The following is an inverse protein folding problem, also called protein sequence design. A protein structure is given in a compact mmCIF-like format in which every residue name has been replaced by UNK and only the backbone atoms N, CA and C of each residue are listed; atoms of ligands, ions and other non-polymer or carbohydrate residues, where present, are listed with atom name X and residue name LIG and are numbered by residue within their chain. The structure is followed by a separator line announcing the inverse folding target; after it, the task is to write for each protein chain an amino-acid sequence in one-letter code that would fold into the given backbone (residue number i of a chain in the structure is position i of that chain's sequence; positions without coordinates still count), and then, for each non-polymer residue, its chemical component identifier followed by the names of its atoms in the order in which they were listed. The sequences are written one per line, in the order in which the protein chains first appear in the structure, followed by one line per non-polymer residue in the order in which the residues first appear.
data_IF_725740238959
#
_entry.id   IF_725740238959
#
_cell.length_a   1.000
_cell.length_b   1.000
_cell.length_c   1.000
_cell.angle_alpha   90.00
_cell.angle_beta   90.00
_cell.angle_gamma   90.00
#
_symmetry.space_group_name_H-M   'P 1'
#
loop_
_entity.id
_entity.type
_entity.pdbx_description
1 polymer ?
#
# COMPACT_ATOMS: atom_id res chain seq x y z
N UNK A 1 -26.65 -1.67 2.31
CA UNK A 1 -25.96 -1.44 3.51
C UNK A 1 -25.01 -0.53 3.29
N UNK A 2 -24.98 0.46 3.48
CA UNK A 2 -23.89 1.80 3.48
C UNK A 2 -23.18 1.07 4.98
N UNK A 3 -21.96 1.57 4.65
CA UNK A 3 -20.70 0.90 5.38
C UNK A 3 -19.94 2.56 6.23
N UNK A 4 -20.34 2.75 7.47
CA UNK A 4 -20.18 4.47 7.52
C UNK A 4 -18.52 4.36 8.62
N UNK A 5 -17.94 3.46 8.15
CA UNK A 5 -16.57 3.21 8.82
C UNK A 5 -15.48 2.35 8.17
N UNK A 6 -14.45 2.31 8.07
CA UNK A 6 -13.37 2.15 7.04
C UNK A 6 -13.12 0.25 7.59
N UNK A 7 -12.37 -0.29 6.07
CA UNK A 7 -12.42 0.19 4.84
C UNK A 7 -14.20 0.37 4.76
N UNK A 8 -14.33 1.24 3.29
CA UNK A 8 -15.24 1.51 3.19
C UNK A 8 -16.17 0.38 1.99
N UNK A 9 -17.52 0.55 1.34
CA UNK A 9 -17.72 -0.41 0.36
C UNK A 9 -17.30 0.20 -1.19
N UNK A 10 -17.13 1.10 -1.40
CA UNK A 10 -16.41 1.92 -2.16
C UNK A 10 -15.38 2.52 -1.31
N UNK A 11 -13.61 2.23 -2.05
CA UNK A 11 -12.41 2.41 -1.41
C UNK A 11 -11.35 2.50 -2.66
N UNK A 12 -10.48 2.91 -2.05
CA UNK A 12 -8.80 3.04 -3.38
C UNK A 12 -7.45 2.39 -2.46
N UNK A 13 -6.63 2.16 -3.33
CA UNK A 13 -5.58 2.08 -2.28
C UNK A 13 -4.96 3.31 -1.57
N UNK A 14 -4.26 3.93 -2.22
CA UNK A 14 -3.75 5.88 -1.79
C UNK A 14 -3.69 6.46 -2.84
N UNK A 15 -2.38 6.13 -4.00
CA UNK A 15 -1.49 6.51 -4.60
C UNK A 15 -2.72 6.74 -5.86
N UNK A 16 -2.44 8.39 -6.28
CA UNK A 16 -2.98 8.35 -7.72
C UNK A 16 -1.84 9.45 -8.64
N UNK A 17 -2.34 9.65 -9.81
CA UNK A 17 -1.67 10.35 -10.98
C UNK A 17 -1.41 11.61 -10.56
N UNK A 18 -0.27 11.99 -10.57
CA UNK A 18 0.56 12.78 -10.51
C UNK A 18 0.24 14.22 -11.59
N UNK A 19 -0.60 15.33 -11.48
CA UNK A 19 -0.64 16.26 -12.34
C UNK A 19 1.20 16.79 -12.90
N UNK A 20 0.97 17.66 -14.23
CA UNK A 20 2.10 17.76 -15.21
C UNK A 20 2.68 18.75 -14.27
N UNK A 21 2.26 19.76 -13.86
CA UNK A 21 2.70 20.67 -13.03
C UNK A 21 3.32 20.38 -11.90
N UNK A 22 3.04 19.16 -10.89
CA UNK A 22 3.83 18.83 -9.75
C UNK A 22 4.94 18.23 -10.37
N UNK A 23 4.84 17.29 -11.07
CA UNK A 23 6.02 16.88 -11.62
C UNK A 23 7.29 17.80 -12.56
N UNK A 24 6.69 18.60 -12.80
CA UNK A 24 7.68 19.79 -13.29
C UNK A 24 7.82 20.70 -12.28
N UNK A 25 7.74 21.20 -11.17
CA UNK A 25 7.55 21.72 -9.94
C UNK A 25 9.18 20.58 -9.32
N UNK A 26 8.50 19.60 -9.33
CA UNK A 26 9.66 18.52 -8.60
C UNK A 26 10.95 18.13 -9.27
N UNK A 27 11.33 18.79 -10.44
CA UNK A 27 12.06 18.98 -11.59
C UNK A 27 13.21 20.21 -11.17
N UNK A 28 11.81 21.36 -11.37
CA UNK A 28 12.35 22.97 -11.26
C UNK A 28 13.19 22.78 -9.52
N UNK A 29 12.44 22.56 -8.72
CA UNK A 29 13.35 21.97 -7.34
C UNK A 29 14.44 21.41 -7.27
N UNK A 30 14.81 20.06 -7.74
CA UNK A 30 15.83 19.42 -7.79
C UNK A 30 16.64 20.07 -8.94
N UNK A 31 16.57 21.11 -9.53
CA UNK A 31 17.28 21.70 -10.13
C UNK A 31 17.77 22.93 -9.56
N UNK A 32 17.22 23.33 -8.84
CA UNK A 32 17.29 24.76 -7.52
C UNK A 32 16.85 25.82 -8.07
N UNK A 33 15.53 25.50 -9.30
CA UNK A 33 14.59 26.71 -9.61
C UNK A 33 13.96 27.24 -8.73
N UNK A 34 13.16 26.70 -7.74
CA UNK A 34 12.08 26.60 -7.05
C UNK A 34 12.60 26.84 -5.52
N UNK A 35 12.31 27.19 -4.71
CA UNK A 35 12.65 27.18 -3.34
C UNK A 35 12.03 25.59 -2.35
N UNK A 36 11.97 24.91 -1.69
CA UNK A 36 11.10 24.05 -0.67
C UNK A 36 9.73 24.58 -0.83
N UNK A 37 9.50 25.99 -0.44
CA UNK A 37 8.12 26.67 -0.11
C UNK A 37 7.59 26.24 -1.13
N UNK A 38 7.89 27.32 -2.22
CA UNK A 38 7.34 26.78 -3.61
C UNK A 38 7.08 25.76 -4.41
N UNK A 39 7.72 24.58 -3.88
CA UNK A 39 7.48 23.20 -3.94
C UNK A 39 5.98 23.25 -3.14
N UNK A 40 6.65 22.98 -1.88
CA UNK A 40 4.98 22.96 -0.73
C UNK A 40 4.01 23.71 -1.31
N UNK A 41 3.96 24.97 -1.88
CA UNK A 41 2.86 25.67 -2.41
C UNK A 41 1.84 24.45 -3.85
N UNK A 42 2.95 23.95 -4.74
CA UNK A 42 2.21 23.35 -5.85
C UNK A 42 1.85 22.02 -5.34
N UNK A 43 2.36 21.56 -4.21
CA UNK A 43 1.86 20.07 -3.72
C UNK A 43 0.72 20.03 -2.95
N UNK A 44 0.62 21.77 -1.97
CA UNK A 44 -0.57 21.45 -1.24
C UNK A 44 -1.94 21.81 -2.32
N UNK A 45 -1.65 22.64 -3.65
CA UNK A 45 -2.95 23.14 -4.24
C UNK A 45 -3.03 21.78 -5.35
N UNK A 46 -1.98 21.07 -5.77
CA UNK A 46 -2.35 19.52 -6.69
C UNK A 46 -3.25 18.56 -5.27
N UNK A 47 -2.73 18.54 -4.34
CA UNK A 47 -3.51 17.45 -3.34
C UNK A 47 -4.78 18.50 -2.88
N UNK A 48 -5.03 19.79 -2.55
CA UNK A 48 -7.27 20.23 -3.00
C UNK A 48 -7.25 19.69 -3.92
N UNK A 49 -6.41 19.29 -4.94
CA UNK A 49 -7.42 19.53 -6.20
C UNK A 49 -8.08 17.81 -6.22
N UNK A 50 -7.02 16.84 -5.60
CA UNK A 50 -6.99 15.41 -6.05
C UNK A 50 -7.98 15.04 -4.86
N UNK A 51 -8.03 15.45 -3.33
CA UNK A 51 -8.92 15.22 -2.55
C UNK A 51 -10.39 16.08 -3.12
N UNK A 52 -10.36 17.28 -3.66
CA UNK A 52 -11.60 17.56 -4.26
C UNK A 52 -12.56 16.49 -5.42
N UNK A 53 -11.39 15.62 -5.92
CA UNK A 53 -11.41 14.79 -7.18
C UNK A 53 -12.11 13.89 -6.40
N UNK A 54 -11.69 13.33 -5.64
CA UNK A 54 -11.86 12.07 -4.71
C UNK A 54 -13.50 11.90 -3.76
N UNK A 55 -13.68 13.24 -3.74
CA UNK A 55 -14.78 13.24 -3.20
C UNK A 55 -16.11 13.54 -4.41
N UNK A 56 -15.90 14.36 -5.40
CA UNK A 56 -16.64 14.54 -6.07
C UNK A 56 -17.38 13.20 -7.03
N UNK A 57 -15.92 12.46 -6.90
CA UNK A 57 -16.47 10.64 -7.38
C UNK A 57 -17.25 10.11 -6.30
N UNK A 58 -17.46 10.62 -5.58
CA UNK A 58 -18.39 9.86 -4.36
C UNK A 58 -17.35 8.68 -3.73
N UNK A 59 -16.27 8.82 -3.40
CA UNK A 59 -15.59 8.10 -2.07
C UNK A 59 -15.61 8.77 -0.65
N UNK A 60 -15.72 8.03 0.52
CA UNK A 60 -15.63 7.85 1.74
C UNK A 60 -14.32 8.33 2.66
N UNK A 61 -13.33 8.24 1.44
CA UNK A 61 -11.91 8.08 2.15
C UNK A 61 -11.56 8.82 1.34
N UNK A 62 -9.94 10.18 1.83
CA UNK A 62 -9.43 10.32 0.87
C UNK A 62 -8.24 10.67 1.51
N UNK A 63 -6.96 9.98 0.27
CA UNK A 63 -5.37 10.42 0.55
C UNK A 63 -5.33 11.86 -0.15
N UNK A 64 -3.94 12.09 -0.51
CA UNK A 64 -2.78 13.05 -0.65
C UNK A 64 -2.64 12.60 -1.90
N UNK A 65 -2.70 11.12 -2.44
CA UNK A 65 -2.30 10.58 -3.44
C UNK A 65 -0.93 10.44 -3.36
N UNK A 66 -0.47 10.33 -2.65
CA UNK A 66 1.24 10.18 -2.28
C UNK A 66 1.74 11.19 -3.17
N UNK A 67 1.34 12.49 -3.36
CA UNK A 67 1.75 13.84 -4.00
C UNK A 67 3.45 14.08 -4.19
N UNK A 68 3.46 14.29 -2.30
CA UNK A 68 4.91 14.50 -1.96
C UNK A 68 5.90 13.88 -1.72
N UNK A 69 5.44 12.19 -2.23
CA UNK A 69 6.50 10.81 -2.09
C UNK A 69 7.29 11.06 -3.37
N UNK A 70 8.57 10.84 -3.49
CA UNK A 70 8.96 9.73 -4.90
C UNK A 70 9.06 8.92 -5.32
N UNK A 71 9.04 7.84 -3.64
CA UNK A 71 8.81 6.48 -3.39
C UNK A 71 7.91 6.12 -2.27
N UNK A 72 7.11 5.37 -2.67
CA UNK A 72 5.39 4.70 -1.57
C UNK A 72 6.52 4.68 -0.50
N UNK A 73 7.43 3.74 -0.61
CA UNK A 73 8.42 3.18 0.62
C UNK A 73 9.21 3.81 1.22
N UNK A 74 10.11 3.59 0.32
CA UNK A 74 11.76 4.24 0.42
C UNK A 74 11.63 5.80 1.32
N UNK A 75 10.97 7.00 0.80
CA UNK A 75 10.60 8.02 1.50
C UNK A 75 10.07 8.25 2.89
N UNK A 76 9.60 6.73 3.40
CA UNK A 76 9.58 6.15 4.77
C UNK A 76 10.50 5.88 5.48
N UNK A 77 10.70 4.70 4.86
CA UNK A 77 11.74 3.85 5.66
C UNK A 77 13.16 4.58 5.53
N UNK A 78 13.82 5.49 5.02
CA UNK A 78 15.05 5.99 5.18
C UNK A 78 15.17 7.27 5.90
N UNK A 79 13.66 7.51 6.86
CA UNK A 79 13.27 8.63 8.23
C UNK A 79 13.23 7.75 9.44
N UNK A 80 13.46 6.42 9.42
CA UNK A 80 14.25 5.57 10.09
C UNK A 80 15.42 5.66 10.83
N UNK A 81 15.34 6.42 12.30
CA UNK A 81 16.93 6.35 12.41
C UNK A 81 17.42 4.62 12.37
N UNK A 82 18.47 4.68 12.46
CA UNK A 82 19.57 3.46 11.99
C UNK A 82 19.74 2.82 10.41
N UNK A 83 19.00 3.50 9.70
CA UNK A 83 18.67 3.14 8.12
C UNK A 83 19.09 4.06 7.38
N UNK A 84 20.07 3.69 6.46
CA UNK A 84 21.37 4.84 5.73
C UNK A 84 20.53 4.28 4.17
N UNK A 85 20.61 4.73 3.44
CA UNK A 85 21.21 4.29 1.86
C UNK A 85 22.02 3.33 1.68
N UNK A 86 22.25 2.54 0.87
CA UNK A 86 23.00 1.66 0.23
C UNK A 86 23.30 2.17 -1.41
N UNK A 87 25.01 2.31 -1.35
CA UNK A 87 25.47 2.73 -2.90
C UNK A 87 25.02 1.52 -3.79
N UNK A 88 24.37 0.47 -3.71
CA UNK A 88 24.58 -0.59 -4.30
C UNK A 88 23.10 -0.15 -5.04
N UNK A 89 22.37 -0.72 -5.86
CA UNK A 89 20.70 -0.67 -6.33
C UNK A 89 20.80 -1.88 -6.64
N UNK A 90 19.24 -2.38 -6.05
CA UNK A 90 18.41 -3.79 -6.57
C UNK A 90 17.70 -3.51 -7.81
N UNK A 91 17.86 -4.57 -8.53
CA UNK A 91 17.71 -4.76 -9.79
C UNK A 91 16.26 -5.41 -9.88
N UNK A 92 14.66 -4.75 -10.21
CA UNK A 92 13.74 -5.67 -9.91
C UNK A 92 13.02 -5.61 -11.51
N UNK A 93 12.68 -6.86 -11.54
CA UNK A 93 12.28 -7.07 -12.80
C UNK A 93 10.39 -6.99 -12.95
N UNK A 94 9.90 -6.41 -13.69
CA UNK A 94 8.64 -6.20 -13.89
C UNK A 94 8.15 -7.09 -15.62
N UNK A 95 7.09 -7.49 -15.01
CA UNK A 95 6.70 -7.85 -16.64
C UNK A 95 5.32 -7.48 -16.84
N UNK A 96 4.94 -7.20 -18.44
CA UNK A 96 3.73 -7.07 -18.79
C UNK A 96 3.37 -7.55 -20.25
N UNK A 97 2.37 -7.50 -20.65
CA UNK A 97 2.32 -8.26 -21.98
C UNK A 97 2.89 -7.84 -22.95
N UNK A 98 3.72 -7.30 -22.98
CA UNK A 98 4.78 -6.48 -24.27
C UNK A 98 6.08 -6.78 -23.96
N UNK A 99 6.72 -7.37 -22.64
CA UNK A 99 7.33 -8.21 -22.54
C UNK A 99 8.40 -7.80 -20.88
N UNK A 100 9.47 -7.35 -20.30
CA UNK A 100 9.88 -7.01 -18.81
C UNK A 100 11.02 -5.91 -19.23
N UNK A 101 10.46 -5.38 -18.05
CA UNK A 101 11.09 -3.68 -17.44
C UNK A 101 11.77 -3.80 -16.71
N UNK A 102 13.24 -3.88 -16.49
CA UNK A 102 14.12 -3.72 -15.05
C UNK A 102 13.93 -2.06 -14.69
N UNK A 103 13.51 -2.30 -13.22
CA UNK A 103 13.43 -1.21 -12.67
C UNK A 103 15.28 -1.40 -11.74
N UNK A 104 15.59 -0.17 -11.26
CA UNK A 104 16.72 -0.06 -11.00
C UNK A 104 16.11 0.40 -9.14
N UNK A 105 15.66 0.28 -8.27
CA UNK A 105 15.19 0.04 -7.03
C UNK A 105 16.49 0.73 -6.12
N UNK A 106 16.22 1.88 -5.10
CA UNK A 106 17.22 2.13 -3.83
C UNK A 106 17.17 0.94 -3.30
N UNK A 107 18.29 1.15 -2.96
CA UNK A 107 18.92 0.12 -1.19
C UNK A 107 18.62 0.07 -0.51
N UNK A 108 19.42 -0.06 0.88
CA UNK A 108 19.08 -0.03 2.09
C UNK A 108 20.23 -0.89 2.70
N UNK A 109 20.27 0.16 3.95
CA UNK A 109 21.50 -1.00 4.78
C UNK A 109 20.92 -0.22 6.18
N UNK A 110 20.96 -1.48 7.16
CA UNK A 110 20.64 -1.08 8.46
C UNK A 110 22.22 -1.25 9.31
N UNK A 111 22.74 0.16 9.40
CA UNK A 111 23.73 0.40 9.82
C UNK A 111 23.84 0.81 11.34
N UNK A 112 22.54 1.37 11.80
CA UNK A 112 22.72 1.74 13.09
C UNK A 112 21.40 1.33 13.81
N UNK A 113 21.14 1.35 15.58
CA UNK A 113 19.27 0.34 15.57
C UNK A 113 18.67 1.06 15.61
N UNK A 114 17.63 0.26 15.14
CA UNK A 114 16.04 1.18 14.23
C UNK A 114 15.28 1.68 15.23
N UNK A 115 15.00 2.85 15.09
CA UNK A 115 14.18 4.04 15.96
C UNK A 115 13.23 4.62 15.21
N UNK A 116 12.67 5.06 16.00
CA UNK A 116 11.61 6.26 15.02
C UNK A 116 11.79 7.57 16.05
N UNK A 117 12.77 8.34 15.26
CA UNK A 117 13.07 9.28 15.83
C UNK A 117 12.20 10.62 15.60
N UNK A 118 11.40 11.04 14.41
CA UNK A 118 10.07 12.00 14.55
C UNK A 118 8.72 11.13 14.11
N UNK A 119 8.02 11.42 14.53
CA UNK A 119 6.80 10.93 13.38
C UNK A 119 6.94 11.01 11.66
N UNK A 120 6.79 10.09 11.01
CA UNK A 120 6.90 10.04 9.74
C UNK A 120 5.54 10.40 8.70
N UNK A 121 5.44 11.50 7.80
CA UNK A 121 4.51 11.57 6.97
C UNK A 121 3.46 12.47 8.57
N UNK A 122 3.89 12.72 9.56
CA UNK A 122 2.69 13.50 9.87
C UNK A 122 2.25 14.82 9.66
N UNK A 123 3.00 15.83 9.71
CA UNK A 123 2.42 16.76 9.19
C UNK A 123 2.21 16.89 7.37
N UNK A 124 2.25 15.59 6.55
CA UNK A 124 1.74 16.04 5.78
C UNK A 124 0.23 15.00 6.01
N UNK A 125 0.09 14.43 6.93
CA UNK A 125 -1.17 13.71 7.46
C UNK A 125 -2.25 15.29 7.79
N UNK A 126 -1.87 16.12 8.79
CA UNK A 126 -2.47 17.29 9.04
C UNK A 126 -2.80 18.08 7.97
N UNK A 127 -2.11 18.16 6.66
CA UNK A 127 -2.17 19.04 5.96
C UNK A 127 -3.25 18.18 4.98
N UNK A 128 -3.44 17.01 4.91
CA UNK A 128 -4.19 16.17 4.11
C UNK A 128 -5.82 16.23 5.00
N UNK A 129 -5.96 16.67 6.58
CA UNK A 129 -6.71 16.81 7.55
C UNK A 129 -7.43 17.74 6.95
N UNK A 130 -6.71 18.88 7.06
CA UNK A 130 -7.10 20.08 7.39
C UNK A 130 -7.89 20.45 5.52
N UNK A 131 -7.31 19.89 4.84
CA UNK A 131 -8.08 19.91 3.34
C UNK A 131 -9.09 18.60 2.94
N UNK A 132 -9.49 18.14 3.83
CA UNK A 132 -10.63 16.80 3.90
C UNK A 132 -11.86 17.56 4.53
N UNK A 133 -12.98 17.56 3.62
CA UNK A 133 -13.99 18.37 4.26
C UNK A 133 -15.21 17.15 4.06
N UNK A 134 -16.54 17.96 4.66
CA UNK A 134 -18.05 17.03 4.12
C UNK A 134 -18.04 15.53 4.89
N UNK A 135 -17.18 15.51 5.77
CA UNK A 135 -17.45 14.48 6.59
C UNK A 135 -16.80 12.73 5.78
N UNK A 136 -15.52 12.92 5.16
CA UNK A 136 -14.93 11.92 4.72
C UNK A 136 -13.99 11.77 5.06
N UNK A 137 -13.22 10.28 5.30
CA UNK A 137 -11.92 9.95 6.27
C UNK A 137 -10.72 10.19 5.54
N UNK A 138 -10.10 11.01 6.78
CA UNK A 138 -8.54 10.99 5.77
C UNK A 138 -7.88 9.68 5.81
N UNK A 139 -7.34 8.99 5.06
CA UNK A 139 -6.93 8.13 5.11
C UNK A 139 -5.39 8.15 4.59
N UNK A 140 -4.47 7.19 5.24
CA UNK A 140 -2.89 7.29 5.48
C UNK A 140 -2.32 6.22 4.92
N UNK A 141 -1.40 5.80 4.22
CA UNK A 141 -1.03 5.13 4.04
C UNK A 141 0.61 5.11 4.09
N UNK A 142 1.04 3.90 4.78
CA UNK A 142 2.46 3.66 5.04
C UNK A 142 3.00 2.62 4.78
N UNK A 143 4.31 2.30 4.19
CA UNK A 143 4.90 1.18 4.17
C UNK A 143 4.83 -0.25 5.30
N UNK A 144 4.65 -1.38 4.87
CA UNK A 144 4.82 -2.45 6.12
C UNK A 144 5.94 -2.65 6.55
N UNK A 145 6.35 -2.53 8.01
CA UNK A 145 7.83 -3.02 8.64
C UNK A 145 8.54 -3.93 7.42
N UNK A 146 7.82 -4.87 7.16
CA UNK A 146 8.46 -6.03 6.13
C UNK A 146 8.97 -5.60 5.49
N UNK A 147 8.90 -4.35 4.63
CA UNK A 147 9.55 -3.89 3.81
C UNK A 147 10.89 -3.24 3.77
N UNK A 148 11.05 -3.19 5.05
CA UNK A 148 12.97 -2.73 5.76
C UNK A 148 13.45 -3.91 5.60
N UNK A 149 13.10 -5.54 5.37
CA UNK A 149 14.00 -6.61 5.31
C UNK A 149 13.64 -7.12 3.97
N UNK A 150 11.73 -7.11 3.69
CA UNK A 150 12.27 -7.71 2.44
C UNK A 150 13.00 -7.50 1.22
N UNK A 151 13.70 -6.38 0.84
CA UNK A 151 14.21 -5.86 -0.29
C UNK A 151 15.82 -6.25 -0.18
N UNK A 152 16.23 -6.14 0.92
CA UNK A 152 17.72 -6.62 1.61
C UNK A 152 18.09 -7.50 2.14
N UNK A 153 17.06 -8.30 2.79
CA UNK A 153 16.97 -9.61 3.50
C UNK A 153 18.72 -9.21 4.41
N UNK A 154 18.24 -10.38 5.51
CA UNK A 154 19.66 -10.74 6.26
C UNK A 154 21.10 -9.69 5.75
N UNK A 155 21.34 -9.50 4.45
CA UNK A 155 22.52 -8.72 3.81
C UNK A 155 22.44 -7.52 4.36
N UNK A 156 21.62 -7.06 4.32
CA UNK A 156 21.31 -5.24 4.40
C UNK A 156 21.22 -5.03 5.79
N UNK A 157 21.55 -5.79 6.72
CA UNK A 157 21.61 -5.82 8.05
C UNK A 157 23.03 -6.00 9.17
N UNK A 158 23.75 -4.92 9.24
CA UNK A 158 24.57 -4.79 9.92
C UNK A 158 24.74 -5.58 11.27
N UNK A 159 26.17 -7.08 10.83
CA UNK A 159 26.04 -7.88 12.46
C UNK A 159 26.85 -7.69 13.72
N UNK A 160 27.63 -6.12 13.26
CA UNK A 160 28.29 -5.52 14.25
C UNK A 160 27.27 -4.48 15.44
N UNK A 161 26.10 -4.22 14.32
CA UNK A 161 24.68 -3.85 15.40
C UNK A 161 24.10 -4.58 15.96
N UNK A 162 23.62 -5.50 14.82
CA UNK A 162 23.17 -6.55 15.43
C UNK A 162 22.86 -8.40 15.31
N UNK A 163 24.31 -8.41 16.52
CA UNK A 163 24.21 -9.82 16.36
C UNK A 163 23.37 -10.54 16.44
N UNK A 164 22.48 -10.63 17.39
CA UNK A 164 20.93 -11.13 17.65
C UNK A 164 19.74 -10.46 16.18
N UNK A 165 19.41 -11.14 15.52
CA UNK A 165 18.52 -10.35 14.89
C UNK A 165 16.88 -10.23 15.40
N UNK A 166 16.91 -11.13 16.42
CA UNK A 166 16.06 -11.06 16.97
C UNK A 166 15.42 -9.87 17.74
N UNK A 167 16.59 -8.84 18.09
CA UNK A 167 17.07 -7.71 18.44
C UNK A 167 16.21 -6.47 17.31
N UNK A 168 16.85 -7.03 16.51
CA UNK A 168 16.46 -5.98 15.14
C UNK A 168 14.84 -6.06 15.15
N UNK A 169 14.38 -7.54 14.87
CA UNK A 169 12.53 -7.50 15.11
C UNK A 169 12.06 -6.76 15.67
N UNK A 170 12.46 -6.94 17.39
CA UNK A 170 12.29 -6.29 18.07
C UNK A 170 12.17 -4.77 18.11
N UNK A 171 12.95 -4.20 17.43
CA UNK A 171 13.88 -2.58 17.48
C UNK A 171 12.37 -2.08 16.23
N UNK A 172 12.74 -2.86 15.29
CA UNK A 172 11.32 -2.68 13.93
C UNK A 172 9.86 -2.61 14.28
N UNK A 173 9.85 -3.58 15.19
CA UNK A 173 8.16 -3.32 15.41
C UNK A 173 7.64 -2.60 16.37
N UNK A 174 9.48 -2.30 17.75
CA UNK A 174 9.14 -1.03 18.34
C UNK A 174 8.61 0.49 17.76
N UNK A 175 9.49 0.37 16.68
CA UNK A 175 9.57 1.87 15.94
C UNK A 175 8.23 1.98 14.93
N UNK A 176 7.54 1.26 14.46
CA UNK A 176 6.39 1.11 13.62
C UNK A 176 5.63 1.10 14.61
N UNK A 177 5.62 0.01 16.10
CA UNK A 177 4.01 0.27 17.17
C UNK A 177 4.61 2.16 17.69
N UNK A 178 5.41 2.73 17.86
CA UNK A 178 5.51 4.49 18.35
C UNK A 178 4.85 5.15 17.04
N UNK A 179 5.12 4.44 15.69
CA UNK A 179 4.88 5.73 14.48
C UNK A 179 3.02 5.71 14.49
N UNK A 180 2.51 4.39 14.66
CA UNK A 180 1.00 3.98 14.45
C UNK A 180 0.56 4.85 15.79
N UNK A 181 1.54 4.62 17.35
CA UNK A 181 0.29 5.40 18.56
C UNK A 181 0.31 7.27 17.93
N UNK A 182 1.64 7.36 17.48
CA UNK A 182 2.06 9.45 17.33
C UNK A 182 0.87 9.31 15.87
N UNK A 183 0.94 8.60 15.10
CA UNK A 183 0.07 8.97 14.17
C UNK A 183 -1.56 9.19 14.27
N UNK A 184 -1.67 8.17 15.30
CA UNK A 184 -3.23 8.31 15.93
C UNK A 184 -3.31 9.38 16.74
N UNK A 185 -2.67 9.72 17.65
CA UNK A 185 -2.42 11.35 18.41
C UNK A 185 -2.82 12.57 17.59
N UNK A 186 -2.41 12.22 16.24
CA UNK A 186 -2.39 13.41 15.37
C UNK A 186 -4.16 13.08 15.15
N UNK A 187 -4.90 12.11 15.19
CA UNK A 187 -6.24 12.30 14.95
C UNK A 187 -6.38 11.20 13.24
N UNK A 188 -5.24 10.18 13.29
CA UNK A 188 -5.88 9.97 12.23
C UNK A 188 -6.45 7.91 12.37
N UNK A 189 -7.31 8.07 12.10
CA UNK A 189 -8.76 7.22 12.15
C UNK A 189 -8.57 5.73 10.96
N UNK A 190 -8.07 6.17 9.97
CA UNK A 190 -7.59 4.75 8.97
C UNK A 190 -6.12 5.04 8.74
N UNK A 191 -5.67 3.90 8.82
CA UNK A 191 -4.18 3.74 8.20
C UNK A 191 -4.73 2.32 7.60
N UNK A 192 -3.23 2.53 6.27
CA UNK A 192 -2.99 1.34 5.68
C UNK A 192 -1.98 1.01 5.81
N UNK A 193 -1.21 -0.33 5.60
CA UNK A 193 0.53 -0.59 5.38
C UNK A 193 0.41 -1.42 4.23
N UNK A 194 1.26 -0.71 3.20
CA UNK A 194 1.78 -1.40 2.08
C UNK A 194 2.12 -2.35 1.76
N UNK A 195 2.23 -3.36 1.46
CA UNK A 195 3.42 -4.59 1.44
C UNK A 195 2.97 -5.33 0.06
N UNK A 196 4.28 -5.63 -0.32
CA UNK A 196 4.60 -6.55 -1.76
C UNK A 196 4.94 -7.83 -0.86
N UNK A 197 5.59 -7.28 0.35
CA UNK A 197 6.20 -8.71 0.88
C UNK A 197 5.46 -10.45 1.16
N UNK A 198 4.29 -10.31 1.21
CA UNK A 198 3.26 -11.15 1.94
C UNK A 198 2.80 -11.92 0.26
N UNK A 199 2.43 -10.63 -0.70
CA UNK A 199 1.92 -10.99 -1.40
C UNK A 199 2.93 -12.24 -2.46
N UNK A 200 4.45 -11.15 -2.49
CA UNK A 200 5.16 -11.69 -3.45
C UNK A 200 5.75 -13.17 -2.98
N UNK A 201 5.82 -13.82 -1.68
CA UNK A 201 6.20 -14.89 -0.99
C UNK A 201 4.75 -16.40 -2.10
N UNK A 202 3.48 -15.62 -2.07
CA UNK A 202 2.93 -16.68 -3.07
C UNK A 202 3.25 -17.09 -4.06
N UNK A 203 4.31 -16.44 -4.85
CA UNK A 203 5.32 -16.98 -6.16
C UNK A 203 6.23 -17.59 -5.56
N UNK A 204 6.25 -18.87 -6.51
CA UNK A 204 7.35 -19.67 -5.99
C UNK A 204 8.79 -19.32 -6.65
N UNK A 205 8.61 -18.24 -7.47
CA UNK A 205 10.54 -17.49 -7.72
C UNK A 205 10.52 -16.64 -6.66
N UNK A 206 9.92 -15.56 -6.60
CA UNK A 206 10.04 -14.72 -4.83
C UNK A 206 10.76 -15.73 -4.20
N UNK A 207 9.90 -17.04 -3.45
CA UNK A 207 10.60 -17.63 -2.47
C UNK A 207 11.42 -18.31 -2.57
N UNK A 208 12.09 -18.51 -4.10
CA UNK A 208 13.80 -19.15 -4.18
C UNK A 208 14.68 -18.20 -4.18
N UNK A 209 14.18 -16.82 -4.56
CA UNK A 209 15.57 -15.63 -4.48
C UNK A 209 15.47 -15.32 -2.71
N UNK A 210 14.18 -15.73 -1.96
CA UNK A 210 14.71 -15.58 -0.63
C UNK A 210 15.67 -16.22 0.06
N UNK A 211 15.14 -17.95 -0.27
CA UNK A 211 16.09 -18.92 -0.35
C UNK A 211 17.45 -18.72 -0.56
N UNK A 212 17.89 -17.63 -1.37
CA UNK A 212 19.12 -17.62 -2.10
C UNK A 212 19.92 -16.67 -1.05
N UNK A 213 19.01 -15.77 -0.70
CA UNK A 213 19.49 -15.02 0.21
C UNK A 213 19.84 -15.23 1.36
N UNK A 214 19.50 -16.73 1.42
CA UNK A 214 19.73 -16.94 3.28
C UNK A 214 18.50 -17.28 4.30
N UNK A 215 17.37 -16.25 3.66
CA UNK A 215 16.57 -16.47 4.81
C UNK A 215 15.42 -17.50 4.47
N UNK A 216 14.37 -17.85 5.56
CA UNK A 216 13.75 -18.64 5.48
C UNK A 216 12.65 -18.31 4.91
N UNK A 217 12.81 -18.96 3.36
CA UNK A 217 11.18 -18.83 2.44
C UNK A 217 9.92 -19.49 2.73
N UNK A 218 10.25 -20.98 3.42
CA UNK A 218 8.94 -21.59 3.61
C UNK A 218 7.82 -20.54 5.17
N UNK A 219 8.85 -20.53 6.38
CA UNK A 219 8.62 -19.54 7.28
C UNK A 219 8.63 -18.27 7.08
N UNK A 220 8.98 -17.22 6.75
CA UNK A 220 8.89 -15.80 6.67
C UNK A 220 7.95 -14.84 6.96
N UNK A 221 6.77 -15.89 5.92
CA UNK A 221 5.45 -14.82 6.06
C UNK A 221 4.97 -14.75 7.71
N UNK A 222 5.53 -15.74 8.32
CA UNK A 222 4.82 -16.13 9.66
C UNK A 222 5.49 -14.72 10.47
N UNK A 223 6.62 -14.54 10.36
CA UNK A 223 7.54 -13.75 11.00
C UNK A 223 7.03 -12.14 10.32
N UNK A 224 6.33 -11.74 9.38
CA UNK A 224 6.43 -10.69 8.90
C UNK A 224 4.96 -10.66 8.94
N UNK A 225 4.15 -11.47 9.36
CA UNK A 225 2.34 -11.30 10.17
C UNK A 225 2.82 -10.97 11.54
N UNK A 226 3.80 -11.58 12.48
CA UNK A 226 4.38 -10.98 13.33
C UNK A 226 4.85 -9.39 13.60
N UNK A 227 5.38 -9.13 12.65
CA UNK A 227 5.95 -8.09 13.00
C UNK A 227 5.05 -6.73 12.70
N UNK A 228 3.63 -7.27 11.66
CA UNK A 228 2.75 -6.02 11.62
C UNK A 228 1.87 -6.63 13.13
N UNK A 229 1.51 -7.57 13.54
CA UNK A 229 1.21 -7.48 14.61
C UNK A 229 1.59 -6.67 15.78
N UNK A 230 2.91 -6.96 15.92
CA UNK A 230 3.58 -5.41 16.94
C UNK A 230 3.49 -4.53 16.37
N UNK A 231 3.33 -3.89 14.92
CA UNK A 231 3.16 -2.63 14.79
C UNK A 231 2.23 -2.17 15.47
N UNK A 232 0.83 -2.80 15.46
CA UNK A 232 -0.33 -3.30 15.71
C UNK A 232 -1.02 -2.37 17.26
N UNK A 233 0.80 -2.54 17.90
CA UNK A 233 0.55 -2.58 19.62
C UNK A 233 0.28 -1.32 19.66
N UNK A 234 0.47 -0.36 19.30
CA UNK A 234 0.57 0.97 19.08
C UNK A 234 -0.71 1.71 18.43
N UNK A 235 -1.42 0.67 17.90
CA UNK A 235 -2.84 1.20 17.45
C UNK A 235 -3.61 2.17 18.75
N UNK A 236 -4.13 3.19 18.88
CA UNK A 236 -5.47 3.68 19.01
C UNK A 236 -6.41 3.62 19.06
N UNK A 237 -7.51 2.94 20.45
CA UNK A 237 -9.07 2.41 19.98
C UNK A 237 -9.63 3.36 19.19
N UNK A 238 -10.56 3.06 18.10
CA UNK A 238 -11.05 3.86 17.56
C UNK A 238 -10.73 3.89 15.89
N UNK A 239 -9.01 3.46 15.75
CA UNK A 239 -8.17 3.48 14.53
C UNK A 239 -8.57 2.20 13.56
N UNK A 240 -9.08 2.30 12.58
CA UNK A 240 -9.51 1.17 11.94
C UNK A 240 -7.77 0.97 10.61
N UNK A 241 -7.32 -0.03 11.14
CA UNK A 241 -6.10 -0.35 10.16
C UNK A 241 -6.24 -1.72 9.36
N UNK A 242 -5.62 -1.41 7.57
CA UNK A 242 -5.77 -2.32 6.40
C UNK A 242 -4.61 -2.51 6.15
N UNK A 243 -4.21 -3.13 5.09
CA UNK A 243 -3.14 -3.98 4.93
C UNK A 243 -3.74 -4.34 2.99
N UNK A 244 -2.71 -3.56 2.63
CA UNK A 244 -2.71 -3.80 0.22
C UNK A 244 -1.86 -4.63 0.59
N UNK A 245 -1.92 -5.67 -0.43
CA UNK A 245 -1.48 -6.88 -0.73
C UNK A 245 -0.89 -6.82 -2.25
N UNK A 246 0.07 -5.63 -2.28
CA UNK A 246 0.60 -5.39 -3.70
C UNK A 246 1.59 -6.59 -4.28
N UNK A 247 1.09 -6.82 -5.77
CA UNK A 247 2.38 -7.54 -6.53
C UNK A 247 3.42 -7.20 -7.35
N UNK A 248 3.56 -6.02 -6.99
CA UNK A 248 4.38 -4.47 -7.98
C UNK A 248 3.26 -4.16 -8.87
N UNK A 249 4.04 -3.26 -9.11
CA UNK A 249 3.30 -1.53 -9.89
C UNK A 249 4.04 -1.01 -10.20
N UNK A 250 4.26 -0.99 -11.44
CA UNK A 250 5.48 -0.06 -12.28
C UNK A 250 5.08 0.20 -13.32
N UNK A 251 4.60 1.11 -13.61
CA UNK A 251 4.73 1.61 -15.72
C UNK A 251 3.35 0.36 -16.18
N UNK A 252 2.52 0.04 -15.56
CA UNK A 252 1.07 -0.76 -15.85
C UNK A 252 2.09 -2.16 -15.65
N UNK A 253 2.71 -2.46 -15.02
CA UNK A 253 3.98 -3.83 -15.03
C UNK A 253 3.48 -4.41 -13.38
N UNK A 254 4.39 -5.94 -13.43
CA UNK A 254 3.77 -6.73 -12.35
C UNK A 254 5.37 -7.02 -12.07
N UNK A 255 5.67 -7.40 -10.62
CA UNK A 255 6.60 -8.17 -10.34
C UNK A 255 6.71 -9.31 -9.81
N UNK A 256 5.65 -9.58 -9.28
CA UNK A 256 4.85 -11.61 -8.77
C UNK A 256 3.76 -11.78 -9.60
N UNK A 257 3.62 -13.41 -9.21
CA UNK A 257 2.44 -13.95 -9.49
C UNK A 257 2.07 -14.83 -8.89
N UNK A 258 0.84 -15.29 -8.67
CA UNK A 258 -0.03 -16.37 -8.04
C UNK A 258 -1.61 -15.44 -7.00
N UNK A 259 -2.21 -16.90 -6.78
CA UNK A 259 -3.09 -16.27 -5.72
C UNK A 259 -2.37 -16.24 -4.45
N UNK A 260 -3.43 -16.36 -3.47
CA UNK A 260 -2.76 -15.91 -1.88
C UNK A 260 -2.55 -17.16 -1.70
N UNK A 261 -2.60 -18.42 -1.42
CA UNK A 261 -2.95 -19.89 -0.98
C UNK A 261 -1.93 -19.92 -0.02
N UNK A 262 -0.58 -20.02 -0.80
CA UNK A 262 0.57 -20.13 0.03
C UNK A 262 0.92 -19.18 1.29
N UNK A 263 -0.12 -18.60 1.70
CA UNK A 263 0.07 -17.23 2.96
C UNK A 263 -1.05 -17.37 3.29
N UNK A 264 -2.61 -17.78 3.03
CA UNK A 264 -3.69 -17.38 3.43
C UNK A 264 -4.64 -17.58 4.62
N UNK A 265 -3.85 -18.73 5.51
CA UNK A 265 -3.81 -19.57 6.58
C UNK A 265 -3.94 -18.64 7.36
N UNK A 266 -2.43 -18.86 7.44
CA UNK A 266 -1.75 -17.56 8.34
C UNK A 266 -2.05 -16.34 8.07
N UNK A 267 -2.33 -16.04 7.17
CA UNK A 267 -2.58 -14.36 6.90
C UNK A 267 -3.95 -13.65 7.04
N UNK A 268 -4.82 -14.29 7.13
CA UNK A 268 -6.21 -14.35 7.34
C UNK A 268 -6.37 -14.62 8.73
N UNK A 269 -5.76 -15.77 9.43
CA UNK A 269 -6.84 -15.82 10.45
C UNK A 269 -5.37 -15.51 11.94
N UNK A 270 -4.29 -14.68 11.69
CA UNK A 270 -3.50 -14.54 12.61
C UNK A 270 -3.06 -12.67 12.16
N UNK A 271 -3.40 -11.94 11.19
CA UNK A 271 -2.85 -10.83 10.45
C UNK A 271 -4.00 -10.06 11.38
N UNK A 272 -3.56 -9.26 12.52
CA UNK A 272 -4.27 -8.25 13.14
C UNK A 272 -4.79 -6.95 13.00
N UNK A 273 -5.19 -6.58 11.29
CA UNK A 273 -5.85 -5.88 10.82
C UNK A 273 -7.10 -5.74 10.67
N UNK A 274 -8.01 -5.04 10.20
CA UNK A 274 -9.45 -5.28 10.33
C UNK A 274 -10.18 -5.22 8.71
N UNK A 275 -9.21 -5.08 7.98
CA UNK A 275 -9.52 -5.40 6.50
C UNK A 275 -8.07 -5.49 5.20
N UNK A 276 -8.66 -6.51 4.32
CA UNK A 276 -7.34 -6.47 3.89
C UNK A 276 -7.72 -6.16 2.18
N UNK A 277 -6.97 -5.66 1.74
CA UNK A 277 -6.93 -4.85 0.13
C UNK A 277 -5.68 -5.97 -0.97
N UNK A 278 -7.09 -6.41 -1.85
CA UNK A 278 -6.08 -7.30 -2.54
C UNK A 278 -6.14 -7.81 -4.04
N UNK A 279 -5.28 -8.29 -4.72
CA UNK A 279 -5.39 -7.97 -6.29
C UNK A 279 -6.17 -8.69 -6.49
N UNK A 280 -7.15 -8.88 -7.35
CA UNK A 280 -8.12 -10.17 -8.52
C UNK A 280 -8.23 -9.03 -9.45
N UNK A 281 -7.67 -8.42 -10.00
CA UNK A 281 -8.09 -7.35 -11.47
C UNK A 281 -8.04 -8.47 -12.50
N UNK A 282 -6.89 -9.84 -12.76
CA UNK A 282 -6.71 -10.73 -13.76
C UNK A 282 -6.70 -12.25 -13.01
N UNK A 283 -6.50 -12.90 -14.19
CA UNK A 283 -6.06 -14.34 -13.87
C UNK A 283 -4.87 -14.89 -13.18
N UNK A 284 -3.43 -14.04 -13.14
CA UNK A 284 -2.18 -13.84 -12.54
C UNK A 284 -2.79 -14.08 -10.76
N UNK A 285 -3.72 -13.56 -10.87
CA UNK A 285 -4.12 -13.30 -9.08
C UNK A 285 -4.58 -14.67 -8.99
N UNK A 286 -4.83 -15.49 -9.21
CA UNK A 286 -5.87 -16.64 -8.64
C UNK A 286 -7.12 -16.51 -8.55
N UNK A 287 -7.64 -17.61 -8.27
CA UNK A 287 -8.92 -17.74 -7.30
C UNK A 287 -8.87 -17.53 -6.03
N UNK A 288 -10.56 -17.19 -5.81
CA UNK A 288 -11.00 -17.05 -4.37
C UNK A 288 -11.02 -17.75 -3.34
N UNK A 289 -10.42 -18.60 -4.27
CA UNK A 289 -10.40 -20.27 -2.37
C UNK A 289 -10.10 -19.68 -1.69
N UNK A 290 -8.86 -19.11 -1.25
CA UNK A 290 -7.80 -18.41 -0.11
C UNK A 290 -9.01 -17.86 0.49
N UNK A 291 -9.95 -16.45 0.14
CA UNK A 291 -10.69 -16.38 1.17
C UNK A 291 -11.48 -17.05 2.62
N UNK A 292 -11.62 -18.29 2.18
CA UNK A 292 -12.24 -19.00 3.27
C UNK A 292 -11.74 -18.87 4.47
N UNK A 293 -10.29 -18.49 4.36
CA UNK A 293 -9.81 -18.59 5.81
C UNK A 293 -9.99 -17.10 6.90
N UNK A 294 -11.00 -16.12 5.77
CA UNK A 294 -11.08 -14.85 6.14
C UNK A 294 -12.13 -14.86 7.06
N UNK A 295 -11.60 -15.04 8.82
CA UNK A 295 -12.30 -14.83 9.64
C UNK A 295 -13.51 -13.61 9.86
N UNK A 296 -14.95 -13.84 10.77
CA UNK A 296 -15.77 -12.99 10.88
C UNK A 296 -15.65 -11.97 11.52
N UNK A 297 -15.98 -10.55 10.98
CA UNK A 297 -15.88 -9.21 11.10
C UNK A 297 -14.37 -8.63 10.50
N UNK A 298 -13.81 -9.04 9.94
CA UNK A 298 -12.85 -8.74 9.11
C UNK A 298 -13.07 -8.68 7.77
N UNK A 299 -12.46 -7.42 7.09
CA UNK A 299 -13.27 -7.39 5.70
C UNK A 299 -12.00 -7.08 4.53
N UNK A 300 -12.84 -7.83 3.59
CA UNK A 300 -11.88 -8.02 2.19
C UNK A 300 -12.10 -6.89 0.99
N UNK A 301 -11.48 -6.06 1.03
CA UNK A 301 -11.50 -4.92 0.02
C UNK A 301 -10.97 -5.56 -1.55
N UNK A 302 -11.97 -6.49 -2.23
CA UNK A 302 -12.01 -6.86 -3.62
C UNK A 302 -10.86 -5.94 -5.02
N UNK A 303 -9.76 -5.85 -4.89
CA UNK A 303 -9.30 -5.15 -6.28
C UNK A 303 -9.05 -5.42 -7.70
N UNK A 304 -10.36 -5.31 -8.01
CA UNK A 304 -11.32 -5.92 -9.29
C UNK A 304 -11.33 -5.01 -10.11
N UNK A 305 -11.01 -3.85 -9.97
CA UNK A 305 -10.27 -2.73 -11.37
C UNK A 305 -8.88 -2.38 -11.28
N UNK A 306 -8.78 -2.77 -12.74
CA UNK A 306 -7.21 -2.40 -12.86
C UNK A 306 -6.94 -0.97 -13.03
N UNK A 307 -5.84 -0.80 -12.51
CA UNK A 307 -4.71 0.27 -12.90
C UNK A 307 -3.99 0.36 -13.63
N UNK A 308 -3.51 -0.54 -14.62
CA UNK A 308 -3.01 -0.55 -15.72
C UNK A 308 -2.82 -0.14 -16.81
N UNK A 309 -4.47 0.24 -16.97
CA UNK A 309 -5.14 0.24 -18.06
C UNK A 309 -6.10 1.47 -18.13
N UNK A 310 -6.43 1.63 -19.33
CA UNK A 310 -7.68 3.36 -19.30
C UNK A 310 -9.31 2.38 -19.25
N UNK A 311 -9.01 0.93 -20.04
CA UNK A 311 -10.39 0.76 -20.62
C UNK A 311 -11.42 0.41 -19.16
N UNK A 312 -13.02 0.91 -19.49
CA UNK A 312 -13.40 0.03 -17.61
C UNK A 312 -13.68 -1.10 -18.12
N UNK A 313 -14.11 -1.88 -16.95
CA UNK A 313 -14.34 -3.03 -16.97
C UNK A 313 -16.16 -2.74 -16.41
N UNK A 314 -16.64 -4.06 -17.19
CA UNK A 314 -17.96 -4.04 -16.97
C UNK A 314 -18.74 -3.98 -15.88
N UNK A 315 -19.94 -3.61 -15.39
CA UNK A 315 -20.50 -3.22 -14.09
C UNK A 315 -20.99 -4.82 -13.77
N UNK A 316 -21.66 -5.49 -14.91
CA UNK A 316 -22.04 -7.07 -14.62
C UNK A 316 -21.07 -8.56 -14.28
N UNK A 317 -19.19 -8.34 -14.85
CA UNK A 317 -18.54 -8.55 -15.01
C UNK A 317 -17.86 -8.27 -13.49
N UNK A 318 -18.00 -7.09 -12.78
CA UNK A 318 -17.65 -7.08 -11.37
C UNK A 318 -18.41 -7.27 -10.31
N UNK A 319 -19.95 -7.44 -10.56
CA UNK A 319 -20.82 -7.85 -9.83
C UNK A 319 -20.79 -9.40 -10.04
N UNK A 320 -20.75 -9.79 -11.08
CA UNK A 320 -20.37 -11.44 -11.16
C UNK A 320 -18.97 -11.80 -9.93
N UNK A 321 -17.96 -11.30 -10.61
CA UNK A 321 -16.82 -11.65 -9.30
C UNK A 321 -17.15 -11.33 -8.16
N UNK A 322 -17.37 -10.60 -7.17
CA UNK A 322 -18.02 -10.16 -6.10
C UNK A 322 -19.12 -11.46 -5.78
N UNK A 323 -20.47 -11.49 -6.60
CA UNK A 323 -20.81 -12.66 -6.47
C UNK A 323 -19.95 -14.06 -6.19
N UNK A 324 -18.73 -14.40 -7.01
CA UNK A 324 -18.47 -15.76 -6.79
C UNK A 324 -17.15 -15.45 -5.60
N UNK A 325 -16.61 -14.33 -5.11
CA UNK A 325 -15.85 -13.54 -3.71
C UNK A 325 -16.88 -14.49 -2.39
N UNK A 326 -18.08 -13.71 -3.04
CA UNK A 326 -19.24 -14.10 -1.72
C UNK A 326 -19.79 -15.26 -1.47
N UNK A 327 -18.72 -16.70 -2.19
CA UNK A 327 -18.99 -18.24 -1.49
C UNK A 327 -18.26 -18.80 -0.65
N UNK A 328 -16.87 -17.67 -1.07
CA UNK A 328 -16.09 -17.90 0.14
C UNK A 328 -16.32 -17.33 1.95
N UNK A 329 -16.59 -15.57 1.23
CA UNK A 329 -16.65 -14.62 2.71
C UNK A 329 -18.19 -14.28 2.04
N UNK A 330 -18.83 -13.89 3.89
CA UNK A 330 -20.25 -13.19 3.63
C UNK A 330 -20.67 -11.75 2.47
N UNK A 331 -20.89 -11.61 2.01
CA UNK A 331 -21.25 -10.24 0.92
C UNK A 331 -20.82 -8.90 2.13
N UNK A 332 -21.61 -9.00 3.16
CA UNK A 332 -21.08 -8.12 4.06
C UNK A 332 -19.76 -7.46 4.65
N UNK A 333 -18.81 -8.75 4.95
CA UNK A 333 -17.50 -8.51 4.86
C UNK A 333 -16.83 -8.47 3.14
N UNK A 334 -17.26 -8.38 2.23
CA UNK A 334 -16.32 -7.75 1.15
C UNK A 334 -16.56 -5.75 0.35
N UNK A 335 -15.89 -5.42 0.08
CA UNK A 335 -15.63 -4.19 -0.52
C UNK A 335 -15.35 -4.49 -2.10
N UNK A 336 -14.80 -3.11 -2.74
CA UNK A 336 -14.69 -3.01 -3.89
C UNK A 336 -14.04 -1.82 -3.79
N UNK A 337 -12.22 -2.04 -4.62
CA UNK A 337 -11.14 -1.12 -5.12
C UNK A 337 -10.80 -0.94 -6.31
N UNK A 338 -9.78 -0.25 -7.25
CA UNK A 338 -8.93 -0.97 -7.78
C UNK A 338 -7.99 -1.81 -7.34
N UNK A 339 -7.26 -2.37 -8.24
CA UNK A 339 -5.95 -3.65 -7.75
C UNK A 339 -4.63 -2.43 -6.68
N UNK A 340 -4.47 -1.75 -7.38
CA UNK A 340 -3.27 -1.06 -6.85
C UNK A 340 -3.69 0.27 -7.13
N UNK A 341 -2.48 1.22 -6.54
CA UNK A 341 -2.72 2.26 -6.66
C UNK A 341 -2.23 3.07 -7.96
N UNK A 342 -3.22 4.09 -8.74
CA UNK A 342 -2.81 4.52 -9.96
C UNK A 342 -1.08 4.88 -10.39
N UNK A 343 -0.85 5.33 -9.19
CA UNK A 343 0.84 5.76 -9.36
C UNK A 343 1.92 5.66 -7.97
N UNK A 344 1.86 4.36 -7.83
CA UNK A 344 3.35 3.55 -6.91
C UNK A 344 3.97 4.38 -7.31
N UNK A 345 4.89 4.99 -8.10
CA UNK A 345 6.04 5.75 -8.35
C UNK A 345 5.44 7.02 -8.96
N UNK A 346 6.85 7.64 -8.86
CA UNK A 346 6.38 9.19 -9.59
C UNK A 346 6.70 8.71 -11.13
N UNK A 347 6.64 8.07 -12.23
CA UNK A 347 6.22 7.74 -13.48
C UNK A 347 4.87 7.63 -13.55
N UNK A 348 3.87 7.52 -12.47
CA UNK A 348 2.66 6.52 -13.11
C UNK A 348 2.78 5.35 -13.93
N UNK A 349 0.73 4.70 -13.61
CA UNK A 349 0.61 3.61 -14.59
C UNK A 349 0.21 4.69 -16.16
N UNK A 350 -0.01 3.62 -17.19
CA UNK A 350 -0.21 4.14 -18.42
C UNK A 350 -1.45 4.20 -18.70
N UNK A 351 -2.19 5.83 -18.06
CA UNK A 351 -3.83 5.96 -18.14
C UNK A 351 -3.83 7.27 -18.11
N UNK A 352 -4.76 7.79 -18.48
CA UNK A 352 -4.80 9.51 -18.26
C UNK A 352 -5.47 9.66 -17.05
N UNK A 353 -5.71 11.02 -16.58
CA UNK A 353 -6.38 11.10 -15.44
C UNK A 353 -7.65 10.73 -15.50
N UNK A 354 -8.33 11.43 -16.57
CA UNK A 354 -9.92 11.35 -16.75
C UNK A 354 -10.26 9.43 -17.06
N UNK A 355 -9.19 8.88 -17.21
CA UNK A 355 -9.35 6.77 -16.60
C UNK A 355 -9.54 6.84 -15.47
N UNK A 356 -8.69 7.42 -14.77
CA UNK A 356 -8.76 7.05 -13.76
C UNK A 356 -9.99 7.72 -12.86
N UNK A 357 -10.48 8.86 -13.41
CA UNK A 357 -11.73 9.18 -12.29
C UNK A 357 -13.02 8.62 -13.19
N UNK A 358 -12.84 8.34 -14.29
CA UNK A 358 -13.81 7.30 -14.48
C UNK A 358 -13.44 5.56 -13.65
N UNK A 359 -12.59 5.23 -13.65
CA UNK A 359 -12.45 4.12 -12.92
C UNK A 359 -12.75 3.80 -11.25
N UNK A 360 -12.54 5.35 -11.01
CA UNK A 360 -12.53 5.51 -8.94
C UNK A 360 -14.32 5.53 -9.23
N UNK A 361 -14.66 6.28 -10.44
CA UNK A 361 -16.55 6.45 -10.02
C UNK A 361 -17.22 5.23 -10.91
N UNK A 362 -16.59 4.26 -11.44
CA UNK A 362 -16.85 3.13 -11.37
C UNK A 362 -17.31 1.57 -10.34
N UNK A 363 -16.10 2.23 -9.35
CA UNK A 363 -16.23 1.02 -8.37
C UNK A 363 -17.35 2.00 -7.32
N UNK A 364 -17.20 2.92 -7.32
CA UNK A 364 -18.53 3.86 -6.38
C UNK A 364 -19.80 3.37 -6.76
N UNK A 365 -19.94 3.63 -8.43
CA UNK A 365 -21.41 3.26 -8.65
C UNK A 365 -21.81 1.58 -8.81
N UNK A 366 -20.54 0.78 -9.22
CA UNK A 366 -20.85 -0.35 -8.77
C UNK A 366 -21.58 -0.83 -7.25
N UNK A 367 -20.47 -0.16 -6.59
CA UNK A 367 -20.62 -0.58 -4.63
C UNK A 367 -21.99 -0.17 -4.56
N UNK A 368 -22.83 0.96 -4.52
CA UNK A 368 -24.07 1.60 -4.55
C UNK A 368 -24.86 0.43 -5.07
N UNK A 369 -24.65 -0.35 -6.05
CA UNK A 369 -25.49 -0.86 -7.12
C UNK A 369 -25.66 -3.07 -6.04
N UNK A 370 -24.71 -2.89 -5.30
CA UNK A 370 -24.02 -4.08 -5.40
C UNK A 370 -24.79 -4.00 -3.35
N UNK A 371 -24.37 -2.91 -2.66
CA UNK A 371 -24.87 -3.11 -1.02
C UNK A 371 -25.62 -1.42 -0.58
N UNK A 372 -25.76 -0.75 -1.60
CA UNK A 372 -26.70 0.61 -1.33
C UNK A 372 -28.27 0.15 -1.26
#
# INVERSE_FOLDING_TARGET
MDRTTPPFRADHVGSLLRPQRLLQARDDHATGRITDQELRAVEDDAIRDVVAMQRDVGLQSATDGEFRRASWHMDFIYRLGGVSRAPEHLKVRFRNPTGTIEFTSAALRIDGKVRLEQTIFGEDFQALQAMVVDGATPKLTIPSPNMVHYRGGQAAIDRDVYPDLEQFWSDLGDAYAEQVRRIGELGCTYLQFDDTSLAYLNDPAQRAMVAQRGDDAEHLHLRYIQQINRALAGRPEGMAVTTHMCRGNFRSSWAAEGGYDFVAEALFGELGVDGFFLEYDDARSGGFEPLRFVPKGKMVVLGLVTTKRGELESKDLLKRRIEDASRFVPLEQLCLSPQCGFSSTVEGNLLTYDEQVAKLRLIVETAQEVWG
#
